data_IF_912984891831
#
_entry.id   IF_912984891831
#
_cell.length_a   1.000
_cell.length_b   1.000
_cell.length_c   1.000
_cell.angle_alpha   90.00
_cell.angle_beta   90.00
_cell.angle_gamma   90.00
#
_symmetry.space_group_name_H-M   'P 1'
#
loop_
_entity.id
_entity.type
_entity.pdbx_description
1 polymer ?
#
# COMPACT_ATOMS: atom_id res chain seq x y z
N UNK A 1 32.67 -9.86 -76.24
CA UNK A 1 32.84 -11.61 -76.21
C UNK A 1 32.45 -11.58 -74.71
N UNK A 2 31.65 -12.11 -74.00
CA UNK A 2 31.67 -13.11 -73.22
C UNK A 2 32.28 -13.49 -71.83
N UNK A 3 32.32 -13.70 -70.94
CA UNK A 3 31.24 -14.79 -70.48
C UNK A 3 31.23 -14.40 -68.57
N UNK A 4 30.27 -14.28 -68.33
CA UNK A 4 29.05 -14.83 -67.55
C UNK A 4 30.05 -16.17 -66.69
N UNK A 5 30.43 -16.09 -65.26
CA UNK A 5 30.26 -17.31 -64.63
C UNK A 5 29.10 -17.33 -63.42
N UNK A 6 28.32 -18.30 -63.13
CA UNK A 6 27.49 -18.34 -62.16
C UNK A 6 28.05 -19.13 -60.91
N UNK A 7 27.55 -18.49 -60.01
CA UNK A 7 27.65 -19.61 -58.91
C UNK A 7 26.50 -19.69 -58.05
N UNK A 8 25.64 -20.55 -58.47
CA UNK A 8 24.17 -20.95 -57.66
C UNK A 8 24.86 -22.35 -56.97
N UNK A 9 23.38 -22.66 -55.93
CA UNK A 9 23.52 -23.27 -54.82
C UNK A 9 24.40 -23.33 -53.82
N UNK A 10 23.51 -23.56 -52.97
CA UNK A 10 22.43 -24.39 -52.45
C UNK A 10 21.87 -23.60 -50.74
N UNK A 11 20.68 -23.30 -50.76
CA UNK A 11 20.04 -23.08 -49.31
C UNK A 11 18.71 -24.05 -49.46
N UNK A 12 18.48 -24.66 -47.67
CA UNK A 12 17.60 -25.70 -48.29
C UNK A 12 16.42 -24.98 -47.71
N UNK A 13 15.34 -25.95 -48.54
CA UNK A 13 14.11 -25.14 -48.43
C UNK A 13 13.57 -26.03 -46.42
N UNK A 14 13.01 -25.37 -45.84
CA UNK A 14 12.60 -25.31 -44.82
C UNK A 14 10.76 -25.07 -45.45
N UNK A 15 10.01 -26.07 -45.26
CA UNK A 15 8.79 -26.00 -45.87
C UNK A 15 7.68 -25.82 -44.44
N UNK A 16 6.61 -25.27 -44.51
CA UNK A 16 5.27 -25.68 -43.06
C UNK A 16 5.71 -24.39 -42.26
N UNK A 17 5.02 -23.71 -42.15
CA UNK A 17 3.06 -23.46 -41.09
C UNK A 17 2.93 -22.02 -41.60
N UNK A 18 1.85 -21.50 -42.48
CA UNK A 18 0.99 -20.65 -41.33
C UNK A 18 0.31 -20.92 -39.94
N UNK A 19 -0.27 -19.90 -39.58
CA UNK A 19 -1.29 -19.42 -38.36
C UNK A 19 -2.04 -18.33 -39.19
N UNK A 20 -3.12 -18.75 -39.86
CA UNK A 20 -4.29 -18.23 -39.60
C UNK A 20 -4.87 -17.02 -38.82
N UNK A 21 -4.92 -16.33 -39.97
CA UNK A 21 -6.08 -14.65 -39.05
C UNK A 21 -7.03 -15.34 -38.81
N UNK A 22 -7.52 -15.26 -37.40
CA UNK A 22 -8.37 -15.32 -36.53
C UNK A 22 -9.08 -14.18 -36.01
N UNK A 23 -10.00 -13.49 -36.58
CA UNK A 23 -10.55 -12.58 -36.12
C UNK A 23 -11.19 -12.74 -34.77
N UNK A 24 -10.74 -13.11 -33.20
CA UNK A 24 -11.50 -13.31 -32.28
C UNK A 24 -11.21 -11.55 -31.63
N UNK A 25 -12.83 -11.55 -31.47
CA UNK A 25 -13.00 -10.22 -30.81
C UNK A 25 -13.32 -10.51 -29.31
N UNK A 26 -11.91 -10.28 -28.43
CA UNK A 26 -11.72 -10.72 -27.22
C UNK A 26 -11.85 -9.28 -26.58
N UNK A 27 -12.91 -9.24 -25.88
CA UNK A 27 -12.72 -7.92 -24.40
C UNK A 27 -12.78 -7.99 -23.67
N UNK A 28 -10.95 -7.82 -23.29
CA UNK A 28 -10.49 -7.71 -21.73
C UNK A 28 -9.59 -6.24 -22.19
N UNK A 29 -10.23 -5.48 -21.21
CA UNK A 29 -10.02 -4.31 -20.85
C UNK A 29 -8.21 -3.74 -20.71
N UNK A 30 -8.07 -2.32 -20.82
CA UNK A 30 -7.19 -1.57 -20.59
C UNK A 30 -6.51 -2.00 -18.89
N UNK A 31 -5.71 -2.81 -19.17
CA UNK A 31 -4.79 -2.67 -18.15
C UNK A 31 -3.69 -1.29 -17.81
N UNK A 32 -3.60 -0.60 -17.19
CA UNK A 32 -2.75 0.55 -16.81
C UNK A 32 -1.25 0.09 -16.47
N UNK A 33 -0.57 1.08 -17.11
CA UNK A 33 0.85 0.50 -16.44
C UNK A 33 1.74 1.12 -15.23
N UNK A 34 0.40 1.32 -14.60
CA UNK A 34 0.70 1.81 -13.26
C UNK A 34 1.48 0.60 -12.30
N UNK A 35 2.67 0.55 -12.06
CA UNK A 35 3.39 -0.29 -11.46
C UNK A 35 3.62 -1.77 -11.68
N UNK A 36 4.57 -1.96 -12.77
CA UNK A 36 5.58 -2.90 -13.14
C UNK A 36 6.70 -3.42 -12.04
N UNK A 37 6.45 -4.59 -11.91
CA UNK A 37 7.28 -4.70 -10.21
C UNK A 37 8.81 -4.26 -10.22
N UNK A 38 8.94 -3.96 -8.96
CA UNK A 38 10.28 -3.36 -8.31
C UNK A 38 10.28 -4.99 -7.57
N UNK A 39 11.12 -5.88 -7.52
CA UNK A 39 11.54 -6.67 -6.73
C UNK A 39 12.07 -5.97 -5.77
N UNK A 40 12.05 -5.53 -4.89
CA UNK A 40 12.52 -4.62 -3.87
C UNK A 40 13.19 -5.77 -2.71
N UNK A 41 14.56 -5.27 -2.18
CA UNK A 41 15.17 -6.40 -1.17
C UNK A 41 14.46 -5.62 -0.10
N UNK A 42 14.03 -6.50 0.66
CA UNK A 42 13.60 -6.50 2.22
C UNK A 42 13.88 -5.41 2.70
N UNK A 43 13.56 -4.13 2.79
CA UNK A 43 13.06 -3.15 4.02
C UNK A 43 11.94 -3.34 4.87
N UNK A 44 12.34 -3.79 5.80
CA UNK A 44 11.09 -3.80 6.83
C UNK A 44 10.03 -2.44 7.25
N UNK A 45 8.55 -2.56 7.46
CA UNK A 45 8.22 -0.87 7.21
C UNK A 45 8.18 -0.96 8.58
N UNK A 46 7.79 0.54 9.09
CA UNK A 46 7.77 0.57 10.52
C UNK A 46 6.05 0.88 11.20
N UNK A 47 5.60 0.19 12.15
CA UNK A 47 4.58 0.50 13.01
C UNK A 47 4.46 1.27 13.87
N UNK A 48 3.65 1.97 14.53
CA UNK A 48 3.11 3.18 15.40
C UNK A 48 3.31 2.65 16.27
N UNK A 49 3.90 3.39 17.81
CA UNK A 49 4.25 2.51 18.67
C UNK A 49 2.66 3.59 19.53
N UNK A 50 1.43 3.10 20.00
CA UNK A 50 0.65 3.32 20.18
C UNK A 50 0.28 2.96 21.83
N UNK A 51 0.00 3.49 22.87
CA UNK A 51 -0.62 2.65 24.18
C UNK A 51 -1.77 2.74 24.13
N UNK A 52 -3.02 2.23 23.53
CA UNK A 52 -4.16 2.46 23.52
C UNK A 52 -4.84 2.43 24.99
N UNK A 53 -4.03 2.55 25.85
CA UNK A 53 -5.28 2.32 27.36
C UNK A 53 -4.86 3.60 27.69
N UNK A 54 -4.24 4.47 27.08
CA UNK A 54 -4.28 6.18 27.00
C UNK A 54 -4.85 7.10 26.43
N UNK A 55 -5.36 8.32 27.09
CA UNK A 55 -6.28 8.94 25.95
C UNK A 55 -5.22 9.67 25.21
N UNK A 56 -5.56 10.24 23.96
CA UNK A 56 -4.69 11.45 23.24
C UNK A 56 -3.29 10.38 22.74
N UNK A 57 -3.04 9.14 22.46
CA UNK A 57 -1.55 8.87 22.13
C UNK A 57 -1.77 8.61 20.93
N UNK A 58 -3.09 8.61 20.24
CA UNK A 58 -3.46 8.23 18.90
C UNK A 58 -2.84 9.99 18.15
N UNK A 59 -2.98 10.55 18.45
CA UNK A 59 -2.72 12.77 18.14
C UNK A 59 -1.48 12.70 18.22
N UNK A 60 -0.93 11.88 19.44
CA UNK A 60 0.85 12.39 19.81
C UNK A 60 1.04 11.27 18.74
N UNK A 61 0.95 10.34 18.40
CA UNK A 61 1.92 9.91 17.46
C UNK A 61 1.76 10.15 15.89
N UNK A 62 0.61 10.55 15.97
CA UNK A 62 0.63 11.51 14.53
C UNK A 62 1.48 12.63 14.51
N UNK A 63 1.39 13.38 15.37
CA UNK A 63 2.58 14.38 15.33
C UNK A 63 4.45 14.24 15.27
N UNK A 64 4.46 12.89 16.12
CA UNK A 64 5.45 12.58 15.90
C UNK A 64 5.61 12.14 14.29
N UNK A 65 5.05 11.53 13.64
CA UNK A 65 4.96 11.13 11.93
C UNK A 65 5.26 12.41 11.63
N UNK A 66 3.90 13.69 11.81
CA UNK A 66 4.14 14.89 11.06
C UNK A 66 5.58 15.61 11.55
N UNK A 67 6.04 15.70 12.33
CA UNK A 67 7.46 16.17 13.09
C UNK A 67 8.62 15.33 12.22
N UNK A 68 8.21 14.00 12.33
CA UNK A 68 9.42 13.10 11.02
C UNK A 68 9.15 13.50 9.40
N UNK A 69 8.18 14.05 9.30
CA UNK A 69 7.74 14.19 7.65
C UNK A 69 8.44 15.18 7.06
N UNK A 70 8.39 16.64 8.63
CA UNK A 70 8.98 17.93 8.19
C UNK A 70 10.57 17.66 8.40
N UNK A 71 11.23 16.67 9.00
CA UNK A 71 12.38 16.70 9.18
C UNK A 71 13.54 16.32 7.53
N UNK A 72 14.66 16.90 7.54
CA UNK A 72 15.46 16.92 6.17
C UNK A 72 15.84 15.05 6.58
N UNK A 73 15.97 14.76 7.77
CA UNK A 73 16.65 13.09 7.49
C UNK A 73 15.06 12.02 6.90
N UNK A 74 14.19 12.46 6.58
CA UNK A 74 12.81 11.73 6.06
C UNK A 74 13.55 11.59 4.13
N UNK A 75 13.64 12.62 4.09
CA UNK A 75 14.07 12.87 2.39
C UNK A 75 15.58 12.57 2.33
N UNK A 76 16.18 12.50 3.06
CA UNK A 76 17.79 12.14 2.71
C UNK A 76 18.17 10.85 3.00
N UNK A 77 17.25 9.98 3.84
CA UNK A 77 17.89 8.62 4.13
C UNK A 77 17.37 7.65 3.29
N UNK A 78 18.84 6.95 2.54
CA UNK A 78 18.79 5.95 1.16
C UNK A 78 18.33 4.47 1.94
N UNK A 79 17.71 4.52 3.17
CA UNK A 79 17.54 3.34 3.91
C UNK A 79 15.81 3.83 4.30
N UNK A 80 15.30 5.09 4.10
CA UNK A 80 14.05 4.93 4.34
C UNK A 80 13.33 3.65 4.08
N UNK A 81 12.15 3.22 5.41
CA UNK A 81 11.38 1.89 4.94
C UNK A 81 10.66 2.57 3.61
N UNK A 82 10.55 0.96 3.13
CA UNK A 82 9.83 1.02 1.68
C UNK A 82 8.41 1.78 2.03
N UNK A 83 7.31 2.46 3.18
CA UNK A 83 6.27 2.81 2.79
C UNK A 83 5.99 3.73 4.18
N UNK A 84 4.54 4.08 4.14
CA UNK A 84 4.13 4.46 5.19
C UNK A 84 4.43 3.86 6.19
N UNK A 85 4.25 4.79 7.75
CA UNK A 85 3.91 4.10 8.83
C UNK A 85 2.39 3.61 9.18
N UNK A 86 2.62 2.60 9.71
CA UNK A 86 1.02 1.58 10.04
C UNK A 86 0.46 2.06 10.92
N UNK A 87 0.09 2.80 11.25
CA UNK A 87 -1.54 3.14 12.30
C UNK A 87 -2.17 1.56 12.72
N UNK A 88 -2.19 0.65 13.60
CA UNK A 88 -2.64 -0.55 14.22
C UNK A 88 -3.79 0.11 14.94
N UNK A 89 -5.19 0.47 14.96
CA UNK A 89 -6.42 1.05 15.79
C UNK A 89 -6.55 0.20 16.53
N UNK A 90 -6.79 -0.76 17.51
CA UNK A 90 -7.98 -0.97 18.21
C UNK A 90 -8.23 -0.91 19.46
N UNK A 91 -9.60 -1.28 19.96
CA UNK A 91 -10.25 -1.04 21.15
C UNK A 91 -11.47 0.31 20.45
N UNK A 92 -11.52 1.02 22.41
CA UNK A 92 -12.51 1.90 21.93
C UNK A 92 -12.32 2.92 21.07
N UNK A 93 -11.02 3.31 20.62
CA UNK A 93 -10.43 4.41 20.38
C UNK A 93 -10.76 4.46 18.45
N UNK A 94 -11.06 3.04 17.81
CA UNK A 94 -11.64 3.10 16.56
C UNK A 94 -12.90 4.10 16.65
N UNK A 95 -13.58 4.60 17.03
CA UNK A 95 -14.58 5.07 16.82
C UNK A 95 -14.65 6.22 16.38
N UNK A 96 -13.01 7.36 16.86
CA UNK A 96 -13.12 8.65 16.04
C UNK A 96 -12.65 8.18 14.65
N UNK A 97 -12.14 7.22 13.64
CA UNK A 97 -12.49 6.92 12.34
C UNK A 97 -14.06 6.99 11.57
N UNK A 98 -14.83 6.95 12.20
CA UNK A 98 -16.43 6.46 11.59
C UNK A 98 -16.47 8.28 11.13
N UNK A 99 -17.11 8.14 9.69
CA UNK A 99 -18.00 9.47 9.22
C UNK A 99 -18.90 10.27 10.68
N UNK A 100 -19.40 9.82 11.17
CA UNK A 100 -20.43 9.96 12.40
C UNK A 100 -19.94 10.77 13.61
N UNK A 101 -18.66 10.23 13.84
CA UNK A 101 -17.78 10.98 14.47
C UNK A 101 -16.94 11.95 14.35
N UNK A 102 -16.97 12.33 12.96
CA UNK A 102 -15.92 13.21 12.45
C UNK A 102 -15.94 14.24 12.94
N UNK A 103 -17.00 14.69 13.47
CA UNK A 103 -16.90 16.11 13.62
C UNK A 103 -16.32 16.46 14.95
N UNK A 104 -16.55 15.44 15.92
CA UNK A 104 -15.64 15.34 17.27
C UNK A 104 -14.24 15.09 17.55
N UNK A 105 -13.88 14.26 16.31
CA UNK A 105 -12.26 14.39 16.43
C UNK A 105 -11.78 15.02 15.43
N UNK A 106 -12.29 15.85 14.52
CA UNK A 106 -11.81 16.83 13.52
C UNK A 106 -10.59 17.50 13.43
N UNK A 107 -10.01 17.78 14.16
CA UNK A 107 -8.49 17.94 14.46
C UNK A 107 -7.42 16.81 14.00
N UNK A 108 -7.85 15.42 14.83
CA UNK A 108 -6.96 14.62 15.04
C UNK A 108 -7.19 13.72 13.52
N UNK A 109 -8.32 13.39 12.99
CA UNK A 109 -8.84 12.86 12.03
C UNK A 109 -8.41 14.07 10.43
N UNK A 110 -8.35 15.07 10.64
CA UNK A 110 -8.02 16.16 9.71
C UNK A 110 -6.56 15.95 9.61
N UNK A 111 -5.30 15.63 10.78
CA UNK A 111 -3.83 15.73 10.54
C UNK A 111 -3.65 13.87 9.97
N UNK A 112 -4.45 12.95 9.94
CA UNK A 112 -4.68 11.40 9.92
C UNK A 112 -4.62 11.64 8.38
N UNK A 113 -5.71 12.25 8.33
CA UNK A 113 -5.97 12.18 6.56
C UNK A 113 -5.15 12.67 5.80
N UNK A 114 -4.65 14.25 6.12
CA UNK A 114 -3.56 14.91 5.38
C UNK A 114 -2.04 13.92 5.20
N UNK A 115 -1.87 13.65 6.23
CA UNK A 115 -0.40 12.67 6.30
C UNK A 115 -0.98 10.99 5.76
N UNK A 116 -2.15 10.74 5.69
CA UNK A 116 -2.22 9.46 4.60
C UNK A 116 -2.42 9.51 2.86
N UNK A 117 -2.73 11.02 2.84
CA UNK A 117 -2.48 11.42 1.33
C UNK A 117 -1.60 11.94 0.77
N UNK A 118 -0.61 11.61 2.10
CA UNK A 118 1.00 12.01 1.62
C UNK A 118 1.72 11.40 1.73
N UNK A 119 1.16 9.95 1.74
CA UNK A 119 2.04 8.61 1.85
C UNK A 119 2.65 8.23 3.11
N UNK A 120 2.88 9.22 4.50
CA UNK A 120 3.63 9.21 5.35
C UNK A 120 2.89 8.05 6.48
N UNK A 121 1.21 7.71 6.24
CA UNK A 121 1.32 6.86 7.32
C UNK A 121 -0.19 6.35 6.85
N UNK A 122 -0.31 5.13 7.06
CA UNK A 122 -1.24 4.10 6.88
C UNK A 122 -2.30 3.73 7.35
N UNK A 123 -3.40 4.34 8.25
CA UNK A 123 -4.45 4.18 9.39
C UNK A 123 -5.06 2.59 9.01
N UNK A 124 -4.98 1.88 9.59
CA UNK A 124 -5.64 0.12 10.08
C UNK A 124 -6.74 0.42 11.00
N UNK A 125 -8.00 0.18 11.39
CA UNK A 125 -8.77 -0.04 12.07
C UNK A 125 -9.60 -1.41 12.21
N UNK A 126 -9.54 -1.88 13.25
CA UNK A 126 -9.89 -3.18 13.85
C UNK A 126 -11.31 -3.09 13.60
N UNK A 127 -11.72 -4.29 13.08
CA UNK A 127 -13.37 -4.65 12.32
C UNK A 127 -14.15 -5.09 13.63
N UNK A 128 -13.17 -6.07 14.47
CA UNK A 128 -13.89 -6.90 15.79
C UNK A 128 -13.72 -5.43 17.01
N UNK A 129 -13.36 -4.54 16.41
CA UNK A 129 -13.08 -3.57 17.73
C UNK A 129 -14.59 -2.46 17.56
N UNK A 130 -14.37 -2.28 16.19
CA UNK A 130 -15.46 -1.60 15.21
C UNK A 130 -16.91 -2.00 16.01
N UNK A 131 -17.09 -3.76 15.72
CA UNK A 131 -18.25 -4.32 16.02
C UNK A 131 -18.70 -4.38 17.25
N UNK A 132 -18.03 -4.30 18.00
CA UNK A 132 -17.96 -4.55 19.97
C UNK A 132 -18.77 -3.09 20.46
N UNK A 133 -18.68 -1.62 19.88
CA UNK A 133 -19.06 -0.52 19.59
C UNK A 133 -20.16 -0.25 18.94
N UNK A 134 -19.99 -1.12 18.16
CA UNK A 134 -21.90 -0.55 17.17
C UNK A 134 -21.40 0.11 15.93
N UNK A 135 -20.13 -0.02 15.78
CA UNK A 135 -20.08 0.70 14.20
C UNK A 135 -19.67 -0.75 12.97
N UNK A 136 -20.51 -0.33 11.54
CA UNK A 136 -20.05 -0.85 10.69
C UNK A 136 -18.98 -0.15 9.96
N UNK A 137 -17.92 -1.25 9.28
CA UNK A 137 -17.02 -0.83 7.84
C UNK A 137 -17.47 0.23 7.30
N UNK A 138 -18.48 -0.37 6.51
CA UNK A 138 -18.91 0.85 5.54
C UNK A 138 -19.71 2.26 6.08
N UNK A 139 -19.20 2.76 7.23
CA UNK A 139 -19.29 4.03 7.91
C UNK A 139 -17.98 4.30 8.24
N UNK A 140 -16.88 3.81 8.13
CA UNK A 140 -15.50 4.38 7.97
C UNK A 140 -14.85 5.47 6.80
N UNK A 141 -13.91 6.36 7.24
CA UNK A 141 -13.42 7.41 7.14
C UNK A 141 -13.13 6.65 5.48
N UNK A 142 -12.92 7.51 4.17
CA UNK A 142 -12.29 6.74 3.03
C UNK A 142 -10.55 6.37 3.05
N UNK A 143 -10.33 6.84 4.23
CA UNK A 143 -8.69 6.96 4.03
C UNK A 143 -8.15 6.37 4.66
N UNK A 144 -9.09 5.51 5.62
CA UNK A 144 -8.88 3.95 6.48
C UNK A 144 -9.05 3.10 6.15
N UNK A 145 -8.06 1.70 6.05
CA UNK A 145 -8.21 0.64 5.70
C UNK A 145 -8.78 -0.02 7.25
N UNK A 146 -9.65 -0.83 6.73
CA UNK A 146 -10.42 -1.72 7.58
C UNK A 146 -9.43 -3.50 7.76
N UNK A 147 -8.96 -3.83 9.14
CA UNK A 147 -8.90 -4.92 9.65
C UNK A 147 -9.20 -5.71 10.37
N UNK A 148 -9.31 -7.44 9.91
CA UNK A 148 -10.05 -8.00 10.68
C UNK A 148 -10.01 -7.69 12.17
N UNK A 149 -8.55 -8.11 12.70
CA UNK A 149 -8.09 -8.16 13.93
C UNK A 149 -6.93 -7.25 14.39
N UNK A 150 -7.01 -6.00 14.68
CA UNK A 150 -5.78 -5.42 15.16
C UNK A 150 -4.59 -5.85 16.50
N UNK A 151 -4.67 -6.67 17.00
CA UNK A 151 -3.26 -7.38 17.41
C UNK A 151 -3.19 -8.53 16.62
N UNK A 152 -3.57 -9.49 15.94
CA UNK A 152 -2.90 -10.21 14.75
C UNK A 152 -2.51 -9.26 13.79
N UNK A 153 -3.42 -8.38 13.13
CA UNK A 153 -2.34 -7.63 12.35
C UNK A 153 -0.86 -7.17 12.99
N UNK A 154 -1.44 -6.53 14.36
CA UNK A 154 0.27 -5.89 14.96
C UNK A 154 1.46 -6.74 14.94
N UNK A 155 1.19 -7.99 15.51
CA UNK A 155 1.46 -9.28 15.55
C UNK A 155 2.21 -9.92 13.76
N UNK A 156 1.31 -9.77 12.90
CA UNK A 156 1.81 -9.74 11.69
C UNK A 156 3.05 -9.28 11.24
N UNK A 157 2.73 -7.93 11.51
CA UNK A 157 3.68 -6.72 10.84
C UNK A 157 5.35 -7.12 11.60
N UNK A 158 4.80 -6.64 13.13
CA UNK A 158 6.18 -7.46 13.02
C UNK A 158 7.13 -8.38 13.36
N UNK A 159 6.05 -9.31 13.44
CA UNK A 159 6.69 -11.05 13.52
C UNK A 159 7.23 -11.76 12.38
N UNK A 160 6.13 -11.17 11.01
CA UNK A 160 5.87 -12.16 10.17
C UNK A 160 6.67 -11.30 9.10
N UNK A 161 6.77 -9.68 9.06
CA UNK A 161 7.01 -9.14 8.03
C UNK A 161 8.12 -8.10 8.73
N UNK A 162 8.75 -8.25 9.33
CA UNK A 162 9.99 -7.56 10.22
C UNK A 162 9.99 -6.38 10.48
N UNK A 163 8.62 -5.59 10.57
CA UNK A 163 8.13 -4.71 11.28
C UNK A 163 8.95 -3.75 12.36
N UNK A 164 9.34 -2.98 12.15
CA UNK A 164 9.94 -2.01 13.35
C UNK A 164 8.93 -1.42 14.27
N UNK A 165 9.01 -1.30 15.55
CA UNK A 165 8.44 0.38 15.67
C UNK A 165 8.83 1.76 15.48
N UNK A 166 7.74 2.23 15.49
CA UNK A 166 8.00 3.80 15.32
C UNK A 166 7.86 4.46 16.35
#
# INVERSE_FOLDING_TARGET
MRSCWLLLIFLPSFLLAQPVLQLGVDVNQTLSPYFAGVAANSTSGYVAKIDLNKPGQIAEALRRAEAHFQSEEYFDSPNSPAGPIAFVIFGPDVAMFFKQNYATYKSTVDLAARLSSLGVIDIRVCQVSSKAIGFDRDDLLPFVSPVDFGPAELKRLLEEEDYSFF
#
